data_IF_267368272881
#
_entry.id   IF_267368272881
#
_cell.length_a   1.000
_cell.length_b   1.000
_cell.length_c   1.000
_cell.angle_alpha   90.00
_cell.angle_beta   90.00
_cell.angle_gamma   90.00
#
_symmetry.space_group_name_H-M   'P 1'
#
loop_
_entity.id
_entity.type
_entity.pdbx_description
1 polymer ?
#
# COMPACT_ATOMS: atom_id res chain seq x y z
N UNK A 1 1.73 -4.52 11.17
CA UNK A 1 0.74 -3.03 10.21
C UNK A 1 2.20 -2.70 9.07
N UNK A 2 2.97 -3.57 9.12
CA UNK A 2 2.85 -4.84 8.02
C UNK A 2 3.16 -3.86 6.47
N UNK A 3 4.40 -4.30 5.89
CA UNK A 3 4.64 -3.91 4.64
C UNK A 3 3.57 -4.23 3.14
N UNK A 4 2.76 -5.14 3.71
CA UNK A 4 1.50 -5.14 3.09
C UNK A 4 1.01 -4.14 2.39
N UNK A 5 0.45 -3.11 3.28
CA UNK A 5 -0.50 -1.77 2.91
C UNK A 5 0.22 -1.16 2.25
N UNK A 6 1.67 -0.91 2.36
CA UNK A 6 2.28 0.08 1.28
C UNK A 6 2.49 -0.34 0.24
N UNK A 7 2.69 -1.43 -0.06
CA UNK A 7 2.99 -1.95 -1.68
C UNK A 7 2.10 -2.22 -2.11
N UNK A 8 0.56 -2.08 -1.45
CA UNK A 8 -0.46 -2.53 -2.40
C UNK A 8 -0.36 -1.19 -3.07
N UNK A 9 -0.40 0.43 -2.00
CA UNK A 9 -0.56 1.13 -2.51
C UNK A 9 0.18 2.14 -3.06
N UNK A 10 1.39 1.41 -3.89
CA UNK A 10 2.71 1.81 -4.37
C UNK A 10 2.33 1.31 -5.51
N UNK A 11 1.45 0.13 -6.05
CA UNK A 11 1.79 -0.32 -7.40
C UNK A 11 0.28 0.02 -8.07
N UNK A 12 -0.37 0.49 -6.98
CA UNK A 12 -1.92 1.05 -7.58
C UNK A 12 -1.76 2.83 -7.85
N UNK A 13 -0.97 3.44 -7.58
CA UNK A 13 -0.36 5.01 -8.14
C UNK A 13 -0.48 4.82 -9.53
N UNK A 14 -1.10 5.68 -10.52
CA UNK A 14 -1.14 5.71 -11.70
C UNK A 14 -2.41 5.47 -12.09
N UNK A 15 -2.05 4.38 -13.09
CA UNK A 15 -3.23 4.07 -14.27
C UNK A 15 -3.89 2.77 -13.74
N UNK A 16 -3.98 2.32 -12.20
CA UNK A 16 -4.33 1.03 -11.20
C UNK A 16 -3.92 0.13 -12.24
N UNK A 17 -4.19 -1.20 -11.39
CA UNK A 17 -3.47 -2.74 -11.27
C UNK A 17 -4.86 -3.71 -10.75
N UNK A 18 -4.25 -4.57 -11.24
CA UNK A 18 -4.88 -5.77 -11.83
C UNK A 18 -5.05 -6.57 -10.44
N UNK A 19 -5.68 -6.93 -9.54
CA UNK A 19 -5.78 -8.01 -8.15
C UNK A 19 -4.63 -9.47 -8.80
N UNK A 20 -4.27 -9.92 -9.69
CA UNK A 20 -3.36 -10.71 -9.40
C UNK A 20 -1.73 -9.58 -9.33
N UNK A 21 -2.06 -8.64 -10.11
CA UNK A 21 -0.41 -7.81 -9.65
C UNK A 21 -0.34 -7.80 -8.35
N UNK A 22 -1.30 -7.28 -7.36
CA UNK A 22 -1.13 -7.03 -6.38
C UNK A 22 -0.73 -8.18 -5.83
N UNK A 23 -1.60 -9.35 -5.56
CA UNK A 23 -1.64 -10.59 -5.04
C UNK A 23 0.44 -11.18 -5.31
N UNK A 24 0.51 -10.89 -6.35
CA UNK A 24 1.65 -11.11 -6.74
C UNK A 24 3.18 -10.30 -6.08
N UNK A 25 2.73 -8.85 -6.20
CA UNK A 25 4.06 -8.24 -5.43
C UNK A 25 3.58 -8.25 -4.19
N UNK A 26 2.66 -8.15 -3.64
CA UNK A 26 2.65 -7.62 -2.14
C UNK A 26 3.24 -8.81 -1.26
N UNK A 27 3.94 -10.08 -1.73
CA UNK A 27 4.23 -11.06 -0.75
C UNK A 27 3.49 -11.95 0.40
N UNK A 28 2.19 -11.54 -0.36
CA UNK A 28 1.11 -11.56 0.59
C UNK A 28 -0.02 -12.92 0.17
N UNK A 29 -0.08 -13.75 1.61
CA UNK A 29 -1.20 -14.80 1.68
C UNK A 29 -2.55 -14.25 0.72
N UNK A 30 -2.55 -15.26 0.02
CA UNK A 30 -4.52 -14.49 -0.80
C UNK A 30 -5.18 -14.64 0.30
N UNK A 31 -5.34 -15.27 1.26
CA UNK A 31 -6.67 -15.19 2.39
C UNK A 31 -6.26 -13.81 3.10
N UNK A 32 -5.17 -13.19 3.23
CA UNK A 32 -4.60 -12.08 3.85
C UNK A 32 -5.29 -10.73 3.12
N UNK A 33 -4.64 -11.06 1.99
CA UNK A 33 -5.19 -10.15 0.69
C UNK A 33 -6.98 -9.93 0.56
N UNK A 34 -7.82 -11.08 0.75
CA UNK A 34 -9.33 -10.62 0.57
C UNK A 34 -10.00 -10.56 2.04
N UNK A 35 -8.77 -10.64 3.01
CA UNK A 35 -9.36 -9.41 4.63
C UNK A 35 -9.05 -8.18 4.56
N UNK A 36 -7.85 -7.79 4.11
CA UNK A 36 -7.41 -6.10 3.91
C UNK A 36 -7.83 -5.38 2.20
N UNK A 37 -8.10 -5.97 1.51
CA UNK A 37 -8.61 -5.46 -0.07
C UNK A 37 -10.41 -4.85 0.66
N UNK A 38 -11.21 -5.12 1.31
CA UNK A 38 -12.64 -4.76 1.59
C UNK A 38 -12.81 -3.55 2.43
N UNK A 39 -11.08 -3.63 3.71
CA UNK A 39 -11.07 -2.39 4.59
C UNK A 39 -10.29 -1.23 3.94
N UNK A 40 -9.32 -1.51 2.64
CA UNK A 40 -8.80 -0.83 2.44
C UNK A 40 -10.09 0.63 1.13
N UNK A 41 -10.85 -0.47 0.73
CA UNK A 41 -11.76 0.62 -0.05
C UNK A 41 -13.14 0.92 0.39
N UNK A 42 -13.35 -0.18 2.02
CA UNK A 42 -14.27 1.02 3.20
C UNK A 42 -13.58 2.16 3.57
N UNK A 43 -12.64 1.77 3.80
CA UNK A 43 -11.45 3.18 4.32
C UNK A 43 -11.59 4.26 3.26
N UNK A 44 -11.98 4.24 1.93
CA UNK A 44 -11.64 4.66 0.65
C UNK A 44 -10.29 5.08 0.03
N UNK A 45 -9.12 4.56 0.62
CA UNK A 45 -7.83 4.53 0.46
C UNK A 45 -7.76 3.88 -0.96
N UNK A 46 -8.30 2.69 -1.47
CA UNK A 46 -8.72 2.09 -2.81
C UNK A 46 -9.87 1.98 -3.42
N UNK A 47 -9.83 2.50 -4.54
CA UNK A 47 -11.29 2.25 -5.37
C UNK A 47 -10.93 1.21 -6.92
N UNK A 48 -12.79 0.07 -6.79
CA UNK A 48 -12.12 -0.61 -7.69
C UNK A 48 -13.00 -0.26 -9.11
N UNK A 49 -12.72 -0.27 -10.15
CA UNK A 49 -12.99 -0.22 -11.46
C UNK A 49 -13.85 -1.31 -12.38
N UNK A 50 -15.21 -1.67 -12.03
CA UNK A 50 -16.22 -2.48 -12.87
C UNK A 50 -15.51 -2.46 -14.01
N UNK A 51 -15.34 -1.38 -14.74
CA UNK A 51 -15.40 -1.48 -16.11
C UNK A 51 -13.91 -1.47 -16.57
N UNK A 52 -13.16 -1.64 -15.87
CA UNK A 52 -11.50 -1.80 -16.32
C UNK A 52 -10.81 -3.61 -15.19
N UNK A 53 -11.58 -3.40 -14.32
CA UNK A 53 -11.01 -4.69 -13.30
C UNK A 53 -9.65 -3.93 -12.58
N UNK A 54 -9.34 -3.05 -12.78
CA UNK A 54 -8.47 -2.51 -11.84
C UNK A 54 -8.71 -2.07 -10.49
N UNK A 55 -7.78 -1.97 -9.47
CA UNK A 55 -7.55 -1.01 -8.31
C UNK A 55 -6.53 -0.06 -8.48
N UNK A 56 -7.66 0.94 -7.88
CA UNK A 56 -6.69 2.24 -8.06
C UNK A 56 -6.09 2.97 -6.49
N UNK A 57 -5.07 3.51 -6.32
CA UNK A 57 -4.96 4.10 -4.96
C UNK A 57 -5.85 5.69 -5.00
N UNK A 58 -6.73 6.04 -4.24
CA UNK A 58 -7.40 7.07 -4.48
C UNK A 58 -6.26 8.12 -3.91
N UNK A 59 -6.98 9.56 -3.54
CA UNK A 59 -5.94 10.52 -3.43
C UNK A 59 -5.40 10.07 -1.57
N UNK A 60 -6.62 10.15 -1.23
CA UNK A 60 -6.60 9.71 0.36
C UNK A 60 -5.60 8.39 0.63
N UNK A 61 -5.93 7.36 -0.63
CA UNK A 61 -4.67 6.68 -0.06
C UNK A 61 -3.13 7.12 -0.41
N UNK A 62 -3.14 7.68 -1.17
CA UNK A 62 -1.25 8.26 -1.40
C UNK A 62 -1.62 9.36 -0.50
N UNK A 63 -2.10 10.19 0.19
CA UNK A 63 -1.98 10.64 1.41
C UNK A 63 -1.38 9.83 2.76
N UNK A 64 -2.27 9.11 2.85
CA UNK A 64 -2.13 8.45 3.77
C UNK A 64 -1.08 7.35 4.19
N UNK A 65 -0.37 6.83 3.03
CA UNK A 65 0.98 6.40 2.47
C UNK A 65 2.32 7.29 2.78
N UNK A 66 2.13 8.83 2.23
CA UNK A 66 3.16 9.34 2.42
C UNK A 66 3.15 9.63 3.97
N UNK A 67 2.20 9.79 4.81
CA UNK A 67 2.37 9.73 5.91
C UNK A 67 2.71 8.69 6.90
N UNK A 68 2.34 7.64 6.18
CA UNK A 68 3.11 6.23 6.97
C UNK A 68 4.86 6.23 6.84
N UNK A 69 5.31 6.84 5.52
CA UNK A 69 6.76 6.37 5.04
C UNK A 69 7.24 7.69 6.33
N UNK A 70 6.40 9.08 6.58
CA UNK A 70 7.18 10.13 7.27
C UNK A 70 7.64 9.68 8.64
N UNK A 71 6.41 8.58 9.33
CA UNK A 71 6.53 8.06 10.36
C UNK A 71 7.74 6.91 10.37
N UNK A 72 7.70 6.08 9.27
CA UNK A 72 8.46 5.14 9.34
C UNK A 72 10.19 5.77 9.25
N UNK A 73 10.05 6.87 8.40
CA UNK A 73 11.38 7.16 8.73
C UNK A 73 12.28 8.15 9.95
N UNK A 74 10.99 8.94 10.62
CA UNK A 74 11.49 9.40 12.32
C UNK A 74 11.28 8.05 13.12
N UNK A 75 10.91 6.74 12.64
CA UNK A 75 11.20 5.50 13.89
C UNK A 75 12.70 5.23 12.92
N UNK A 76 13.38 5.25 11.75
CA UNK A 76 14.90 4.77 11.95
C UNK A 76 15.56 5.31 13.06
N UNK A 77 16.43 4.04 13.51
CA UNK A 77 17.23 4.41 14.38
C UNK A 77 18.55 5.19 13.65
N UNK A 78 18.60 6.37 14.16
CA UNK A 78 19.85 6.95 13.97
C UNK A 78 21.23 6.46 14.32
N UNK A 79 21.62 5.81 13.45
CA UNK A 79 22.88 4.90 12.75
C UNK A 79 23.80 6.12 12.83
N UNK A 80 24.21 7.41 13.32
CA UNK A 80 25.43 7.87 13.33
C UNK A 80 26.47 7.08 14.33
N UNK A 81 27.46 6.22 13.75
CA UNK A 81 28.09 5.45 14.17
C UNK A 81 28.93 5.97 13.88
N UNK A 82 29.66 6.65 15.00
CA UNK A 82 30.66 7.66 14.84
C UNK A 82 32.08 6.84 14.18
N UNK A 83 32.71 7.63 12.79
CA UNK A 83 34.06 7.76 12.50
C UNK A 83 35.24 8.26 13.36
N UNK A 84 35.60 6.99 14.20
CA UNK A 84 37.00 7.19 14.68
C UNK A 84 37.79 6.04 14.50
#
# INVERSE_FOLDING_TARGET
MDIIQKDSLAHAEGDGVLKTTIMYNCYVSIPQLRKYMPLLQEHGLIEYSEKTRLYRTTEKGSLYRKAYDAVADALKPNNKRSRH
#
